data_IF_713784466796
#
_entry.id   IF_713784466796
#
_cell.length_a   1.000
_cell.length_b   1.000
_cell.length_c   1.000
_cell.angle_alpha   90.00
_cell.angle_beta   90.00
_cell.angle_gamma   90.00
#
_symmetry.space_group_name_H-M   'P 1'
#
loop_
_entity.id
_entity.type
_entity.pdbx_description
1 polymer ?
#
# COMPACT_ATOMS: atom_id res chain seq x y z
N UNK A 1 20.62 -20.79 6.21
CA UNK A 1 19.88 -19.68 5.29
C UNK A 1 20.58 -19.04 4.79
N UNK A 2 20.49 -18.90 3.33
CA UNK A 2 21.46 -18.67 2.29
C UNK A 2 21.80 -16.79 2.49
N UNK A 3 23.10 -15.88 2.79
CA UNK A 3 22.67 -14.55 3.39
C UNK A 3 22.13 -13.73 1.86
N UNK A 4 21.84 -13.96 1.06
CA UNK A 4 21.18 -13.74 -0.32
C UNK A 4 19.42 -13.37 0.56
N UNK A 5 18.86 -14.14 0.48
CA UNK A 5 17.49 -14.72 1.15
C UNK A 5 17.36 -13.85 2.56
N UNK A 6 18.83 -14.54 3.60
CA UNK A 6 18.44 -13.28 4.82
C UNK A 6 18.05 -12.02 4.16
N UNK A 7 19.19 -11.13 3.67
CA UNK A 7 18.97 -9.90 3.46
C UNK A 7 17.27 -9.06 2.46
N UNK A 8 17.02 -10.49 1.53
CA UNK A 8 15.93 -10.08 1.08
C UNK A 8 14.60 -10.15 2.02
N UNK A 9 14.82 -11.01 2.96
CA UNK A 9 13.76 -11.60 4.34
C UNK A 9 13.27 -9.60 5.40
N UNK A 10 14.77 -9.44 5.76
CA UNK A 10 15.11 -7.97 6.19
C UNK A 10 13.92 -6.91 5.73
N UNK A 11 14.52 -6.53 3.94
CA UNK A 11 14.51 -5.66 3.39
C UNK A 11 12.65 -5.84 3.30
N UNK A 12 11.79 -7.45 3.12
CA UNK A 12 10.53 -7.32 3.25
C UNK A 12 10.18 -7.01 4.46
N UNK A 13 10.49 -7.40 5.92
CA UNK A 13 10.10 -6.66 7.23
C UNK A 13 10.12 -5.61 7.55
N UNK A 14 11.31 -4.46 6.77
CA UNK A 14 11.46 -3.23 7.17
C UNK A 14 10.44 -2.72 6.29
N UNK A 15 9.68 -2.86 5.20
CA UNK A 15 8.62 -2.53 4.02
C UNK A 15 7.69 -2.59 5.10
N UNK A 16 7.02 -3.58 5.70
CA UNK A 16 6.14 -3.58 6.83
C UNK A 16 6.17 -2.16 7.73
N UNK A 17 7.10 -1.37 7.95
CA UNK A 17 7.06 -0.44 8.72
C UNK A 17 6.57 0.60 8.11
N UNK A 18 6.87 0.85 7.40
CA UNK A 18 6.36 2.38 5.84
C UNK A 18 5.03 1.80 5.71
N UNK A 19 3.97 2.07 6.52
CA UNK A 19 2.71 2.26 6.05
C UNK A 19 1.94 2.55 4.84
N UNK A 20 0.94 2.00 4.36
CA UNK A 20 0.00 2.21 3.08
C UNK A 20 -0.53 3.58 3.44
N UNK A 21 -0.80 4.79 2.65
CA UNK A 21 -1.49 5.57 2.70
C UNK A 21 -1.93 6.08 1.64
N UNK A 22 -2.90 5.92 1.13
CA UNK A 22 -3.92 6.45 -0.21
C UNK A 22 -3.59 8.12 0.11
N UNK A 23 -3.79 8.84 0.81
CA UNK A 23 -3.83 10.10 1.66
C UNK A 23 -2.54 11.02 1.05
N UNK A 24 -1.74 10.28 1.00
CA UNK A 24 0.09 10.57 1.18
C UNK A 24 0.03 11.46 -0.33
N UNK A 25 -0.85 10.64 -1.76
CA UNK A 25 -0.90 11.14 -2.50
C UNK A 25 -1.37 12.76 -3.23
N UNK A 26 -2.42 12.60 -2.41
CA UNK A 26 -2.69 13.87 -2.54
C UNK A 26 -1.17 15.31 -2.09
N UNK A 27 -0.61 15.31 -1.15
CA UNK A 27 -0.03 15.68 -0.69
C UNK A 27 1.22 15.76 -1.91
N UNK A 28 1.83 14.61 -2.29
CA UNK A 28 2.71 14.77 -3.58
C UNK A 28 2.29 15.49 -4.72
N UNK A 29 1.12 14.98 -5.35
CA UNK A 29 0.24 15.71 -6.46
C UNK A 29 0.58 17.70 -6.22
N UNK A 30 0.12 17.92 -4.36
CA UNK A 30 -0.05 19.30 -4.30
C UNK A 30 2.18 19.96 -4.43
N UNK A 31 2.65 19.28 -4.75
CA UNK A 31 3.96 19.17 -4.58
C UNK A 31 4.49 19.63 -3.42
N UNK A 32 3.71 18.94 -2.27
CA UNK A 32 4.35 18.64 -0.49
C UNK A 32 5.14 17.32 -0.18
N UNK A 33 5.81 17.55 0.42
CA UNK A 33 6.47 16.55 0.62
C UNK A 33 5.79 15.69 2.30
N UNK A 34 4.86 14.58 2.14
CA UNK A 34 4.54 14.15 3.19
C UNK A 34 5.38 13.76 4.26
N UNK A 35 5.26 13.81 5.68
CA UNK A 35 5.38 13.03 6.58
C UNK A 35 5.85 11.49 6.66
N UNK A 36 7.42 10.92 6.45
CA UNK A 36 7.05 9.69 6.70
C UNK A 36 6.55 8.30 7.51
N UNK A 37 5.83 9.37 8.52
CA UNK A 37 5.41 8.21 9.30
C UNK A 37 3.86 7.96 9.13
N UNK A 38 3.44 8.78 8.39
CA UNK A 38 1.69 8.20 7.49
C UNK A 38 2.29 7.20 6.41
N UNK A 39 3.44 6.50 5.93
CA UNK A 39 3.47 6.01 4.99
C UNK A 39 3.28 7.02 3.61
N UNK A 40 2.96 6.09 2.33
CA UNK A 40 3.00 6.15 0.95
C UNK A 40 1.89 4.89 0.47
N UNK A 41 1.57 5.24 -1.18
CA UNK A 41 0.83 4.42 -1.84
C UNK A 41 1.60 3.49 -2.42
N UNK A 42 0.99 2.70 -3.02
CA UNK A 42 1.96 1.61 -3.28
C UNK A 42 2.74 2.02 -4.15
N UNK A 43 3.23 2.70 -5.35
CA UNK A 43 4.01 3.65 -6.23
C UNK A 43 5.07 3.60 -5.46
N UNK A 44 4.96 4.59 -4.19
CA UNK A 44 6.10 5.47 -3.20
C UNK A 44 6.44 3.74 -2.47
N UNK A 45 5.74 2.65 -1.64
CA UNK A 45 6.41 2.25 -1.14
C UNK A 45 7.02 0.94 -1.82
N UNK A 46 6.77 0.82 -3.23
CA UNK A 46 7.42 -0.18 -4.35
C UNK A 46 9.18 0.85 -4.39
N UNK A 47 8.79 1.98 -4.77
CA UNK A 47 10.37 2.87 -4.93
C UNK A 47 11.06 2.68 -3.76
N UNK A 48 9.98 2.56 -2.67
CA UNK A 48 11.19 2.57 -1.26
C UNK A 48 12.20 1.15 -1.16
N UNK A 49 11.20 0.45 -1.52
CA UNK A 49 11.72 -1.48 -1.78
C UNK A 49 12.76 -1.29 -2.85
N UNK A 50 12.36 -0.69 -3.77
CA UNK A 50 13.58 -1.14 -5.06
C UNK A 50 15.15 -0.43 -4.60
N UNK A 51 14.92 0.97 -3.89
CA UNK A 51 15.91 1.83 -3.53
C UNK A 51 16.96 0.48 -2.45
N UNK A 52 15.94 0.28 -1.75
CA UNK A 52 16.27 -0.97 -0.07
C UNK A 52 17.20 -2.06 -1.08
N UNK A 53 16.60 -3.12 -1.98
CA UNK A 53 17.01 -4.05 -2.80
C UNK A 53 18.35 -3.27 -3.39
N UNK A 54 18.20 -2.56 -4.37
CA UNK A 54 19.45 -2.02 -4.98
C UNK A 54 21.06 -1.83 -4.14
N UNK A 55 20.27 -0.81 -3.07
CA UNK A 55 21.31 -0.64 -1.93
C UNK A 55 22.32 -1.85 -1.52
N UNK A 56 21.12 -3.29 -1.34
CA UNK A 56 21.56 -4.35 -0.49
C UNK A 56 22.65 -4.78 -1.81
N UNK A 57 22.73 -4.80 -3.19
CA UNK A 57 23.57 -5.38 -4.22
C UNK A 57 22.42 -6.46 -5.14
N UNK A 58 21.34 -6.39 -5.03
CA UNK A 58 20.16 -6.59 -5.96
C UNK A 58 19.87 -5.51 -7.06
N UNK A 59 20.64 -5.24 -8.14
CA UNK A 59 20.28 -4.70 -9.30
C UNK A 59 19.46 -4.98 -10.48
N UNK A 60 19.45 -6.13 -10.22
CA UNK A 60 18.18 -6.33 -11.25
C UNK A 60 16.73 -6.66 -10.31
N UNK A 61 16.44 -5.55 -10.19
CA UNK A 61 15.46 -5.19 -9.84
C UNK A 61 14.23 -4.38 -10.63
N UNK A 62 12.87 -4.58 -10.86
CA UNK A 62 12.48 -3.65 -12.06
C UNK A 62 10.94 -3.52 -10.89
N UNK A 63 10.31 -2.42 -11.78
CA UNK A 63 8.76 -2.22 -10.92
C UNK A 63 8.01 -3.51 -12.08
N UNK A 64 7.00 -4.30 -11.40
CA UNK A 64 5.96 -4.68 -12.22
C UNK A 64 4.62 -4.21 -12.02
N UNK A 65 3.80 -3.92 -12.77
CA UNK A 65 1.81 -3.32 -12.80
C UNK A 65 1.47 -4.47 -12.98
N UNK A 66 0.23 -4.17 -12.70
CA UNK A 66 -1.00 -4.67 -12.54
C UNK A 66 -2.12 -4.34 -14.22
N UNK A 67 -1.64 -5.72 -14.59
CA UNK A 67 -1.88 -5.91 -16.15
C UNK A 67 -3.30 -5.73 -16.79
N UNK A 68 -4.42 -6.05 -15.87
CA UNK A 68 -5.50 -5.46 -15.39
C UNK A 68 -6.21 -3.86 -15.38
N UNK A 69 -5.37 -3.16 -14.48
CA UNK A 69 -6.48 -2.24 -14.10
C UNK A 69 -5.27 -1.02 -14.39
N UNK A 70 -4.11 -1.64 -14.01
CA UNK A 70 -2.69 -0.40 -14.27
C UNK A 70 -2.37 0.57 -13.03
N UNK A 71 -3.00 0.10 -12.11
CA UNK A 71 -2.68 1.16 -11.01
C UNK A 71 -2.06 0.52 -10.35
N UNK A 72 -1.74 -0.44 -9.73
CA UNK A 72 -1.28 -1.30 -8.65
C UNK A 72 0.29 -1.40 -9.11
N UNK A 73 1.41 -1.04 -8.47
CA UNK A 73 2.67 -1.66 -8.34
C UNK A 73 3.43 -2.59 -7.88
N UNK A 74 4.28 -3.25 -8.23
CA UNK A 74 4.86 -4.05 -7.18
C UNK A 74 6.21 -4.31 -7.75
N UNK A 75 7.02 -4.97 -7.00
CA UNK A 75 8.85 -5.18 -7.13
C UNK A 75 8.96 -6.05 -7.56
N UNK A 76 9.52 -6.60 -8.95
CA UNK A 76 10.27 -7.96 -9.41
C UNK A 76 11.72 -8.33 -9.12
N UNK A 77 12.33 -8.90 -8.07
CA UNK A 77 13.67 -8.98 -7.69
C UNK A 77 14.10 -10.57 -8.28
N UNK A 78 15.25 -9.97 -9.26
CA UNK A 78 16.07 -11.19 -10.15
C UNK A 78 17.31 -11.46 -8.26
N UNK A 79 17.26 -12.45 -8.23
CA UNK A 79 18.59 -13.03 -7.90
C UNK A 79 19.55 -14.09 -8.86
N UNK A 80 20.55 -14.44 -8.60
CA UNK A 80 21.38 -15.35 -9.37
C UNK A 80 20.75 -16.62 -9.99
N UNK A 81 19.86 -17.28 -9.09
CA UNK A 81 18.84 -18.65 -9.66
C UNK A 81 17.29 -18.25 -9.35
N UNK A 82 17.05 -16.99 -9.11
CA UNK A 82 15.24 -17.25 -9.02
C UNK A 82 14.70 -15.70 -8.74
N UNK A 83 13.66 -16.03 -8.82
CA UNK A 83 12.70 -14.59 -9.15
C UNK A 83 11.99 -14.30 -7.98
N UNK A 84 11.54 -13.20 -6.78
CA UNK A 84 11.11 -12.95 -5.44
C UNK A 84 9.99 -11.88 -6.41
N UNK A 85 9.13 -11.42 -5.83
CA UNK A 85 8.10 -10.88 -5.78
C UNK A 85 7.68 -10.21 -4.33
N UNK A 86 7.75 -8.66 -4.40
CA UNK A 86 7.17 -8.07 -3.27
C UNK A 86 5.93 -7.24 -3.51
N UNK A 87 5.01 -7.20 -3.17
CA UNK A 87 3.92 -6.58 -2.95
C UNK A 87 3.46 -5.85 -1.91
N UNK A 88 3.94 -4.83 -1.24
CA UNK A 88 3.97 -4.22 0.18
C UNK A 88 2.38 -4.13 0.52
N UNK A 89 1.42 -3.78 -0.81
CA UNK A 89 -0.32 -3.13 0.00
C UNK A 89 -0.46 -4.60 0.54
N UNK A 90 -0.09 -6.28 0.05
CA UNK A 90 -0.57 -6.90 0.56
C UNK A 90 0.16 -7.33 1.83
N UNK A 91 0.83 -6.60 2.74
CA UNK A 91 1.34 -7.15 3.79
C UNK A 91 2.23 -8.87 3.48
N UNK A 92 2.50 -9.26 2.88
CA UNK A 92 2.58 -10.48 2.72
C UNK A 92 3.96 -10.62 4.22
N UNK A 93 4.07 -12.38 5.16
CA UNK A 93 5.10 -12.38 5.74
C UNK A 93 5.94 -13.05 5.59
N UNK A 94 5.99 -13.30 3.92
CA UNK A 94 6.99 -14.33 3.94
C UNK A 94 7.36 -14.42 1.92
N UNK A 95 8.96 -14.25 1.81
CA UNK A 95 9.38 -14.06 0.37
C UNK A 95 8.68 -15.04 -0.83
N UNK A 96 7.94 -14.13 -1.51
CA UNK A 96 7.50 -14.64 -2.80
C UNK A 96 8.31 -15.37 -3.46
N UNK A 97 9.04 -16.39 -3.34
CA UNK A 97 9.47 -17.22 -4.79
C UNK A 97 8.89 -17.53 -5.53
N UNK A 98 8.69 -16.88 -6.80
CA UNK A 98 7.76 -17.37 -7.94
C UNK A 98 8.14 -18.38 -8.92
N UNK A 99 9.74 -18.82 -8.94
CA UNK A 99 9.78 -20.39 -9.58
C UNK A 99 9.75 -20.96 -8.79
N UNK A 100 9.98 -20.74 -7.49
CA UNK A 100 9.33 -21.97 -6.49
C UNK A 100 7.61 -22.37 -6.37
N UNK A 101 6.79 -21.97 -7.39
CA UNK A 101 5.40 -22.02 -7.56
C UNK A 101 4.99 -22.90 -8.89
N UNK A 102 4.31 -23.76 -8.59
CA UNK A 102 4.08 -24.67 -9.62
C UNK A 102 2.67 -23.85 -10.20
N UNK A 103 1.82 -24.08 -9.53
CA UNK A 103 0.36 -23.69 -9.90
C UNK A 103 -0.40 -23.24 -9.26
N UNK A 104 0.11 -22.78 -7.55
CA UNK A 104 -0.66 -22.26 -6.72
C UNK A 104 0.15 -22.52 -5.59
N UNK A 105 0.05 -21.11 -4.47
CA UNK A 105 0.52 -20.90 -3.02
C UNK A 105 0.01 -19.99 -2.13
N UNK A 106 -0.26 -20.48 -1.42
CA UNK A 106 -0.80 -19.80 -0.10
C UNK A 106 0.02 -19.47 0.90
N UNK A 107 0.19 -17.88 1.49
CA UNK A 107 1.21 -17.63 2.24
C UNK A 107 0.57 -16.83 3.57
N UNK A 108 0.83 -17.33 4.26
CA UNK A 108 0.39 -16.03 5.20
C UNK A 108 0.37 -14.28 5.47
N UNK A 109 -0.60 -13.81 5.29
CA UNK A 109 -0.15 -12.30 5.53
C UNK A 109 -1.24 -11.67 6.63
N UNK A 110 -0.78 -10.32 7.11
CA UNK A 110 -1.58 -9.27 7.91
C UNK A 110 -2.90 -9.10 7.39
N UNK A 111 -3.89 -8.76 7.98
CA UNK A 111 -4.02 -8.50 9.36
C UNK A 111 -4.07 -9.80 9.71
N UNK A 112 -4.25 -10.22 10.84
CA UNK A 112 -4.14 -11.63 12.01
C UNK A 112 -5.68 -10.79 12.81
N UNK A 113 -6.57 -11.79 12.42
CA UNK A 113 -8.24 -11.27 13.23
C UNK A 113 -8.22 -13.22 14.04
N UNK A 114 -8.34 -12.49 15.42
CA UNK A 114 -8.65 -13.94 16.23
C UNK A 114 -7.95 -14.76 16.51
N UNK A 115 -6.23 -14.60 16.00
CA UNK A 115 -5.43 -15.43 16.04
C UNK A 115 -5.21 -16.05 14.50
N UNK A 116 -6.14 -15.76 13.25
CA UNK A 116 -5.98 -16.78 12.11
C UNK A 116 -5.52 -15.14 10.95
N UNK A 117 -4.34 -15.42 10.46
CA UNK A 117 -3.78 -14.70 9.56
C UNK A 117 -4.72 -14.65 8.27
N UNK A 118 -4.64 -13.64 7.75
CA UNK A 118 -5.13 -13.66 6.37
C UNK A 118 -4.07 -14.27 5.29
N UNK A 119 -4.79 -14.67 4.46
CA UNK A 119 -3.98 -15.11 3.08
C UNK A 119 -3.80 -14.19 1.95
N UNK A 120 -2.46 -15.05 1.10
CA UNK A 120 -2.69 -14.34 0.02
C UNK A 120 -2.38 -16.04 -0.83
N UNK A 121 -2.59 -15.77 -1.76
CA UNK A 121 -3.31 -16.77 -3.36
C UNK A 121 -2.33 -16.38 -4.26
N UNK A 122 -1.25 -16.90 -4.49
CA UNK A 122 -0.17 -16.87 -5.85
C UNK A 122 -0.11 -18.13 -6.43
N UNK A 123 -0.85 -17.80 -7.60
CA UNK A 123 -1.05 -17.97 -8.88
C UNK A 123 -0.32 -17.98 -10.30
N UNK A 124 0.67 -18.93 -11.04
CA UNK A 124 1.23 -18.83 -11.59
C UNK A 124 1.07 -19.56 -13.03
N UNK A 125 0.77 -19.01 -14.30
CA UNK A 125 0.37 -19.40 -15.67
C UNK A 125 1.37 -19.23 -16.59
N UNK A 126 2.40 -19.70 -16.86
CA UNK A 126 3.91 -19.11 -17.31
C UNK A 126 4.60 -18.03 -16.68
N UNK A 127 4.75 -16.90 -17.43
CA UNK A 127 4.97 -15.99 -17.23
C UNK A 127 4.15 -14.80 -16.76
N UNK A 128 3.20 -15.69 -16.59
CA UNK A 128 1.66 -14.13 -16.01
C UNK A 128 1.84 -14.95 -14.50
N UNK A 129 1.49 -13.64 -13.42
CA UNK A 129 1.51 -14.36 -11.98
C UNK A 129 0.11 -13.10 -11.41
N UNK A 130 -0.72 -14.06 -10.54
CA UNK A 130 -1.79 -13.57 -10.56
C UNK A 130 -2.11 -13.48 -8.67
N UNK A 131 -1.90 -12.71 -8.29
CA UNK A 131 -1.43 -13.07 -6.64
C UNK A 131 -3.17 -12.04 -5.92
N UNK A 132 -3.64 -12.60 -5.47
CA UNK A 132 -5.35 -12.28 -4.26
C UNK A 132 -5.07 -12.34 -3.17
N UNK A 133 -5.87 -11.53 -2.61
CA UNK A 133 -5.68 -11.33 -0.87
C UNK A 133 -6.84 -11.86 -0.50
N UNK A 134 -6.79 -12.16 0.60
CA UNK A 134 -8.35 -12.98 1.12
C UNK A 134 -8.67 -11.93 2.28
N UNK A 135 -9.63 -10.61 3.07
CA UNK A 135 -9.33 -10.63 4.45
C UNK A 135 -10.02 -11.12 4.82
N UNK A 136 -9.76 -11.78 5.84
CA UNK A 136 -10.81 -12.14 7.54
C UNK A 136 -11.74 -10.96 7.74
N UNK A 137 -13.34 -11.96 7.43
CA UNK A 137 -14.46 -11.07 8.41
C UNK A 137 -14.38 -9.78 7.02
N UNK A 138 -13.76 -9.56 6.25
CA UNK A 138 -14.63 -8.81 5.16
C UNK A 138 -14.44 -9.44 3.56
N UNK A 139 -15.98 -9.00 2.84
CA UNK A 139 -16.70 -9.58 1.36
C UNK A 139 -15.13 -8.34 0.47
N UNK A 140 -14.04 -8.61 1.03
CA UNK A 140 -12.85 -7.80 0.07
C UNK A 140 -12.27 -8.60 -0.44
N UNK A 141 -12.30 -9.28 -1.70
CA UNK A 141 -11.02 -9.60 -2.17
C UNK A 141 -10.04 -8.66 -3.56
N UNK A 142 -8.84 -8.63 -2.80
CA UNK A 142 -7.84 -7.72 -4.04
C UNK A 142 -7.25 -8.88 -4.44
N UNK A 143 -7.14 -7.92 -6.02
CA UNK A 143 -6.36 -9.25 -7.12
C UNK A 143 -5.56 -8.50 -7.91
N UNK A 144 -4.37 -8.73 -8.59
CA UNK A 144 -3.52 -8.08 -8.97
C UNK A 144 -2.95 -9.25 -10.42
N UNK A 145 -2.91 -8.85 -10.88
CA UNK A 145 -2.01 -9.64 -11.96
C UNK A 145 -0.82 -9.26 -13.06
N UNK A 146 0.01 -9.93 -12.68
CA UNK A 146 1.41 -8.96 -13.16
C UNK A 146 1.95 -10.24 -14.30
N UNK A 147 2.93 -9.60 -15.52
CA UNK A 147 3.95 -9.93 -16.51
C UNK A 147 5.12 -10.13 -15.93
N UNK A 148 5.81 -11.34 -15.71
CA UNK A 148 7.04 -11.32 -15.21
C UNK A 148 7.89 -11.09 -16.71
N UNK A 149 7.92 -10.95 -17.36
CA UNK A 149 8.64 -10.63 -18.89
C UNK A 149 8.83 -8.80 -18.84
N UNK A 150 7.37 -8.19 -18.51
CA UNK A 150 7.73 -6.32 -18.58
C UNK A 150 7.89 -5.67 -17.48
N UNK A 151 8.98 -5.77 -16.96
CA UNK A 151 9.86 -5.08 -15.71
C UNK A 151 10.04 -3.87 -16.46
N UNK A 152 9.72 -2.94 -15.57
CA UNK A 152 9.71 -1.10 -15.45
C UNK A 152 10.96 -0.77 -14.79
N UNK A 153 11.90 -0.23 -15.57
CA UNK A 153 12.68 0.90 -14.56
C UNK A 153 11.93 1.80 -14.53
N UNK A 154 11.25 2.53 -15.29
CA UNK A 154 11.08 4.01 -14.72
C UNK A 154 10.29 3.95 -13.78
N UNK A 155 10.41 5.36 -13.23
CA UNK A 155 9.69 5.86 -12.14
C UNK A 155 8.55 6.62 -12.88
N UNK A 156 7.06 6.74 -12.17
CA UNK A 156 5.62 7.07 -13.17
C UNK A 156 6.29 9.01 -12.97
N UNK A 157 6.16 9.20 -14.41
CA UNK A 157 5.56 9.99 -14.39
C UNK A 157 4.40 10.93 -13.82
N UNK A 158 4.72 12.22 -13.83
CA UNK A 158 3.32 12.72 -13.44
C UNK A 158 1.76 12.54 -13.25
N UNK A 159 1.41 12.51 -14.55
CA UNK A 159 0.55 11.71 -15.49
C UNK A 159 -0.20 10.88 -15.22
N UNK A 160 0.69 9.67 -15.08
CA UNK A 160 0.48 8.59 -15.06
C UNK A 160 0.23 8.16 -13.23
N UNK A 161 0.95 9.34 -12.29
CA UNK A 161 0.84 9.29 -10.72
C UNK A 161 -0.58 10.21 -10.51
N UNK A 162 -1.27 10.78 -11.21
CA UNK A 162 -2.36 11.68 -10.99
C UNK A 162 -3.30 10.41 -11.75
N UNK A 163 -3.56 9.68 -12.82
CA UNK A 163 -4.45 8.62 -13.34
C UNK A 163 -4.35 7.90 -12.46
N UNK A 164 -3.57 7.41 -11.80
CA UNK A 164 -4.05 5.97 -10.21
C UNK A 164 -4.51 6.67 -9.34
N UNK A 165 -4.00 7.85 -8.92
CA UNK A 165 -4.42 8.54 -7.41
C UNK A 165 -5.70 9.39 -7.47
N UNK A 166 -6.48 9.43 -8.41
CA UNK A 166 -7.57 9.76 -9.02
C UNK A 166 -8.61 9.25 -9.76
N UNK A 167 -8.05 7.77 -9.82
CA UNK A 167 -8.94 6.78 -10.15
C UNK A 167 -10.59 6.77 -10.08
N UNK A 168 -11.32 6.35 -10.30
CA UNK A 168 -12.74 6.57 -10.32
C UNK A 168 -13.60 5.54 -9.45
N UNK A 169 -12.59 4.23 -9.10
CA UNK A 169 -12.49 3.66 -7.85
C UNK A 169 -12.09 3.73 -6.71
N UNK A 170 -11.31 4.93 -6.61
CA UNK A 170 -10.66 5.66 -5.35
C UNK A 170 -11.44 6.03 -4.43
N UNK A 171 -12.78 5.86 -4.36
CA UNK A 171 -13.61 6.51 -2.99
C UNK A 171 -13.24 6.64 -2.04
N UNK A 172 -12.20 6.44 -1.67
CA UNK A 172 -12.01 6.72 -0.28
C UNK A 172 -10.75 7.28 -0.43
N UNK A 173 -10.34 7.94 1.04
CA UNK A 173 -8.37 8.34 1.34
C UNK A 173 -8.32 7.11 2.58
N UNK A 174 -7.13 7.38 2.66
CA UNK A 174 -6.59 6.69 4.26
C UNK A 174 -5.89 6.61 4.32
N UNK A 175 -5.63 5.83 5.48
CA UNK A 175 -4.47 5.98 6.63
C UNK A 175 -4.08 4.52 7.02
N UNK A 176 -3.55 3.66 6.64
CA UNK A 176 -3.84 2.05 7.22
C UNK A 176 -2.37 2.48 8.59
N UNK A 177 -2.86 1.22 9.70
CA UNK A 177 -1.75 1.23 10.44
C UNK A 177 -1.83 -0.44 11.05
N UNK A 178 -0.51 -0.63 10.99
CA UNK A 178 -0.44 -1.83 10.77
C UNK A 178 0.38 -1.85 12.28
N UNK A 179 -0.26 -2.58 13.02
CA UNK A 179 1.10 -3.30 14.57
C UNK A 179 1.34 -4.50 14.09
N UNK A 180 2.40 -4.35 13.87
CA UNK A 180 3.74 -5.50 14.07
C UNK A 180 3.63 -6.75 14.64
N UNK A 181 3.65 -5.95 16.02
CA UNK A 181 3.45 -7.06 17.38
C UNK A 181 2.13 -7.92 17.96
N UNK A 182 1.30 -7.20 17.40
CA UNK A 182 -0.33 -7.96 16.77
C UNK A 182 -0.43 -8.53 16.16
N UNK A 183 0.30 -7.83 14.97
CA UNK A 183 -0.64 -8.11 13.79
C UNK A 183 -2.04 -7.83 13.23
N UNK A 184 -2.39 -7.15 14.35
CA UNK A 184 -3.74 -6.07 13.23
C UNK A 184 -3.61 -4.80 12.64
N UNK A 185 -4.45 -4.81 11.62
CA UNK A 185 -4.28 -3.64 10.84
C UNK A 185 -5.80 -2.47 11.17
N UNK A 186 -5.87 -1.68 11.25
CA UNK A 186 -7.22 -0.85 11.38
C UNK A 186 -6.72 0.33 10.19
N UNK A 187 -7.84 0.83 10.14
CA UNK A 187 -7.68 1.88 9.18
C UNK A 187 -8.60 3.51 9.61
N UNK A 188 -7.91 4.14 8.94
CA UNK A 188 -8.69 4.99 9.43
C UNK A 188 -8.46 5.58 7.77
N UNK A 189 -10.05 6.32 7.69
CA UNK A 189 -10.79 6.32 6.38
C UNK A 189 -11.90 7.78 6.43
N UNK A 190 -11.47 8.16 5.19
CA UNK A 190 -12.19 9.34 4.90
C UNK A 190 -13.01 9.31 3.54
N UNK A 191 -14.13 9.26 3.24
CA UNK A 191 -15.45 9.31 1.95
C UNK A 191 -14.73 10.89 1.07
N UNK A 192 -14.52 10.11 -0.32
CA UNK A 192 -13.56 10.93 -1.06
C UNK A 192 -14.84 11.43 -2.21
N UNK A 193 -15.95 10.60 -2.28
CA UNK A 193 -16.98 10.84 -3.03
C UNK A 193 -17.79 12.17 -2.89
N UNK A 194 -17.78 12.86 -3.53
CA UNK A 194 -18.23 14.40 -3.37
C UNK A 194 -20.19 13.98 -3.33
N UNK A 195 -20.65 12.87 -3.38
CA UNK A 195 -22.19 12.34 -3.53
C UNK A 195 -22.71 12.34 -1.87
N UNK A 196 -21.94 11.93 -1.01
CA UNK A 196 -22.05 12.11 -0.01
C UNK A 196 -21.50 13.44 0.81
N UNK A 197 -22.46 14.34 0.91
CA UNK A 197 -22.09 15.32 1.32
C UNK A 197 -21.66 15.42 3.12
N UNK A 198 -22.13 14.92 3.63
CA UNK A 198 -21.39 14.25 5.26
C UNK A 198 -20.30 13.78 4.98
N UNK A 199 -19.38 14.75 5.77
CA UNK A 199 -17.59 14.34 6.02
C UNK A 199 -17.49 13.12 6.73
N UNK A 200 -17.82 12.08 6.62
CA UNK A 200 -17.53 10.40 7.14
C UNK A 200 -16.51 10.09 7.29
N UNK A 201 -15.66 10.40 7.87
CA UNK A 201 -14.30 10.05 9.03
C UNK A 201 -14.99 9.23 9.81
N UNK A 202 -14.49 7.82 9.35
CA UNK A 202 -14.20 6.70 10.53
C UNK A 202 -13.56 5.55 10.30
N UNK A 203 -13.29 4.96 11.69
CA UNK A 203 -12.38 3.85 11.18
C UNK A 203 -12.86 2.82 11.25
N UNK A 204 -11.79 1.78 10.52
CA UNK A 204 -12.81 0.21 10.07
C UNK A 204 -11.83 -0.39 10.96
N UNK A 205 -12.02 -1.36 11.80
CA UNK A 205 -11.04 -2.36 12.58
C UNK A 205 -10.65 -3.44 11.69
N UNK A 206 -9.51 -3.94 12.44
CA UNK A 206 -8.73 -5.27 11.95
C UNK A 206 -10.07 -6.14 11.48
N UNK A 207 -11.25 -6.49 12.25
CA UNK A 207 -12.05 -7.62 11.90
C UNK A 207 -13.30 -6.70 10.99
N UNK A 208 -12.96 -5.59 10.21
CA UNK A 208 -13.79 -5.23 9.69
C UNK A 208 -15.59 -4.04 10.23
N UNK A 209 -15.23 -3.88 11.46
CA UNK A 209 -16.14 -3.27 12.34
C UNK A 209 -15.73 -1.40 11.74
N UNK A 210 -17.28 -0.87 12.08
CA UNK A 210 -16.82 0.33 11.24
C UNK A 210 -17.52 1.13 12.94
N UNK A 211 -16.63 2.26 13.12
CA UNK A 211 -16.35 2.84 14.10
C UNK A 211 -16.65 4.16 13.58
N UNK A 212 -17.91 5.29 13.75
CA UNK A 212 -17.87 6.62 12.62
C UNK A 212 -17.62 7.59 13.88
N UNK A 213 -16.98 8.97 13.18
CA UNK A 213 -16.69 9.93 14.39
C UNK A 213 -17.62 10.28 14.81
N UNK A 214 -18.80 9.99 15.32
CA UNK A 214 -20.11 10.60 15.57
C UNK A 214 -20.18 9.43 17.00
N UNK A 215 -19.54 8.93 17.01
CA UNK A 215 -19.34 7.98 18.22
C UNK A 215 -17.94 8.58 18.78
N UNK A 216 -17.89 9.71 19.11
CA UNK A 216 -16.65 10.64 19.59
C UNK A 216 -15.67 9.66 20.86
N UNK A 217 -16.48 9.18 21.47
CA UNK A 217 -15.78 8.25 22.84
C UNK A 217 -15.16 7.33 22.37
N UNK A 218 -15.70 6.73 21.95
CA UNK A 218 -14.56 5.06 21.19
C UNK A 218 -13.87 5.33 19.76
N UNK A 219 -14.39 6.21 19.51
CA UNK A 219 -13.52 7.10 17.76
C UNK A 219 -12.00 7.21 18.87
N UNK A 220 -12.73 8.57 19.83
CA UNK A 220 -11.40 9.08 20.09
C UNK A 220 -10.33 7.85 20.61
N UNK A 221 -10.89 7.56 21.31
CA UNK A 221 -10.11 6.42 22.27
C UNK A 221 -9.30 5.35 21.36
N UNK A 222 -10.16 5.29 20.14
CA UNK A 222 -9.29 3.85 19.13
C UNK A 222 -8.40 4.97 18.64
N UNK A 223 -8.48 5.91 18.01
CA UNK A 223 -7.96 6.64 16.96
C UNK A 223 -6.35 7.03 17.75
N UNK A 224 -6.82 7.33 19.27
CA UNK A 224 -5.20 7.73 20.21
C UNK A 224 -4.58 6.33 20.49
N UNK A 225 -4.93 5.30 20.12
CA UNK A 225 -4.29 4.06 20.28
C UNK A 225 -3.46 4.36 18.63
N UNK A 226 -4.29 4.40 17.75
CA UNK A 226 -3.80 4.47 16.13
C UNK A 226 -3.12 5.01 16.40
N UNK A 227 -3.12 6.37 16.30
CA UNK A 227 -1.28 7.31 16.17
C UNK A 227 -0.65 7.25 16.70
N UNK A 228 -0.06 6.66 18.02
CA UNK A 228 0.48 6.10 18.48
C UNK A 228 1.30 4.73 17.97
N UNK A 229 0.59 3.89 17.14
CA UNK A 229 1.51 3.10 16.25
C UNK A 229 2.60 3.68 15.27
N UNK A 230 2.55 5.07 14.71
CA UNK A 230 3.03 5.63 13.66
C UNK A 230 3.26 7.05 14.44
N UNK A 231 3.77 6.73 15.81
CA UNK A 231 4.40 7.80 16.45
C UNK A 231 3.94 9.58 15.85
N UNK A 232 2.89 9.52 16.11
CA UNK A 232 2.09 11.23 15.76
C UNK A 232 0.83 10.93 16.56
N UNK A 233 0.07 12.41 17.00
CA UNK A 233 -0.41 12.86 17.35
C UNK A 233 -2.08 12.45 16.66
N UNK A 234 -3.38 12.33 17.45
CA UNK A 234 -4.47 11.56 17.21
C UNK A 234 -5.19 12.88 16.04
N UNK A 235 -4.63 13.86 16.65
CA UNK A 235 -5.39 15.45 15.82
C UNK A 235 -4.08 15.61 14.24
N UNK A 236 -3.22 15.28 14.91
CA UNK A 236 -2.43 15.45 13.23
C UNK A 236 -2.91 14.28 12.36
N UNK A 237 -3.32 13.24 12.75
CA UNK A 237 -3.84 12.17 11.45
C UNK A 237 -5.05 12.10 11.29
N UNK A 238 -6.18 13.40 12.16
CA UNK A 238 -7.33 13.32 11.36
C UNK A 238 -6.92 14.70 10.56
N UNK A 239 -6.61 15.91 10.73
CA UNK A 239 -6.01 16.79 9.84
C UNK A 239 -5.07 16.88 8.99
N UNK A 240 -4.33 15.16 8.54
CA UNK A 240 -3.26 15.00 7.21
C UNK A 240 -4.57 14.74 6.50
N UNK A 241 -5.63 13.67 7.00
CA UNK A 241 -6.76 13.14 6.25
C UNK A 241 -7.77 14.00 5.43
N UNK A 242 -8.00 14.94 6.54
CA UNK A 242 -9.20 16.21 5.70
C UNK A 242 -8.39 17.09 5.19
N UNK A 243 -6.90 17.48 4.36
CA UNK A 243 -6.74 18.21 4.16
C UNK A 243 -6.56 17.63 2.51
N UNK A 244 -6.15 16.20 2.70
CA UNK A 244 -5.93 15.21 1.93
C UNK A 244 -7.11 15.11 0.90
N UNK A 245 -8.27 15.55 1.92
CA UNK A 245 -9.47 15.25 1.09
C UNK A 245 -9.80 16.73 -0.41
N UNK A 246 -8.91 17.35 0.46
CA UNK A 246 -9.34 18.72 0.26
C UNK A 246 -8.92 19.37 -0.95
N UNK A 247 -7.43 18.40 -1.19
CA UNK A 247 -6.84 18.20 -2.27
C UNK A 247 -7.30 17.71 -3.07
N UNK A 248 -8.14 16.47 -2.78
CA UNK A 248 -8.78 15.16 -3.93
C UNK A 248 -9.58 16.34 -4.40
N UNK A 249 -10.69 16.49 -3.70
CA UNK A 249 -11.82 17.56 -4.04
C UNK A 249 -11.24 18.80 -5.41
N UNK A 250 -10.20 19.61 -5.21
CA UNK A 250 -9.33 20.02 -5.69
C UNK A 250 -9.02 19.51 -6.72
N UNK A 251 -8.50 18.72 -7.06
CA UNK A 251 -7.64 17.88 -7.92
C UNK A 251 -8.49 17.09 -9.24
N UNK A 252 -9.82 16.86 -8.46
CA UNK A 252 -10.80 16.56 -9.12
C UNK A 252 -11.67 17.35 -10.23
N UNK A 253 -11.62 18.68 -9.40
CA UNK A 253 -12.22 20.10 -10.34
C UNK A 253 -11.18 20.55 -11.13
N UNK A 254 -10.29 20.80 -10.91
CA UNK A 254 -8.77 21.20 -11.62
C UNK A 254 -7.76 19.91 -11.62
N UNK A 255 -7.49 19.20 -12.40
CA UNK A 255 -6.16 18.17 -12.68
C UNK A 255 -5.32 18.95 -12.76
N UNK A 256 -4.40 19.06 -11.53
CA UNK A 256 -2.92 19.29 -11.63
C UNK A 256 -2.26 19.14 -13.02
N UNK A 257 -1.53 20.35 -13.21
CA UNK A 257 -0.80 20.11 -14.74
C UNK A 257 0.98 20.05 -14.25
N UNK A 258 1.69 19.23 -14.74
CA UNK A 258 3.13 19.93 -14.06
C UNK A 258 3.45 19.10 -16.11
N UNK A 259 4.54 19.78 -16.21
CA UNK A 259 5.78 18.92 -17.45
C UNK A 259 5.41 17.50 -17.13
N UNK A 260 6.01 16.74 -18.06
CA UNK A 260 6.10 14.84 -17.93
C UNK A 260 7.32 14.65 -17.29
N UNK A 261 7.27 15.25 -15.92
CA UNK A 261 8.48 15.12 -14.87
C UNK A 261 8.52 13.75 -14.39
N UNK A 262 9.28 12.63 -13.91
CA UNK A 262 9.22 11.88 -12.75
C UNK A 262 8.21 12.78 -11.39
N UNK A 263 7.91 12.21 -11.19
CA UNK A 263 7.28 12.27 -9.65
C UNK A 263 9.01 12.43 -8.75
N UNK A 264 8.63 13.31 -8.03
CA UNK A 264 9.65 13.03 -6.40
C UNK A 264 9.62 12.26 -5.50
N UNK A 265 10.86 11.58 -5.26
CA UNK A 265 10.42 10.89 -4.19
C UNK A 265 10.52 11.98 -2.76
N UNK A 266 9.53 11.35 -2.25
CA UNK A 266 9.50 12.14 -0.62
C UNK A 266 10.67 11.05 -0.21
N UNK A 267 11.36 10.06 0.06
CA UNK A 267 11.57 9.78 1.18
C UNK A 267 13.19 8.51 0.88
#
# INVERSE_FOLDING_TARGET
MNTGLKKLKRILDNSLSFQYSSAASMYVLNGQRPSKQFGSNCYEQSRNIRNELTKAGFDQTYYIEDMIVGRHRSILCYTNKRRFIFCPYFMHRELIDVDGIKDTRTIPAYPIVQGVPSTIRVMREGDIITIAKDWPGQERVDRFTFNLTRGISDDLDFNDYIFRALHEEQTTLSIRFLDQKTGTVDHLICVADTNHLNEELYIRTNEGVRIPRSDRAVFNTKLSTLASIISVDANDAIDFLLKARVLHEKFRINKPTRANTPVPFSY
#
